data_IF_039174138415
#
_entry.id   IF_039174138415
#
_cell.length_a   1.000
_cell.length_b   1.000
_cell.length_c   1.000
_cell.angle_alpha   90.00
_cell.angle_beta   90.00
_cell.angle_gamma   90.00
#
_symmetry.space_group_name_H-M   'P 1'
#
loop_
_entity.id
_entity.type
_entity.pdbx_description
1 polymer ?
#
# COMPACT_ATOMS: atom_id res chain seq x y z
N UNK A 1 41.48 29.22 5.66
CA UNK A 1 41.96 31.01 5.47
C UNK A 1 40.90 31.33 4.42
N UNK A 2 40.92 32.56 4.23
CA UNK A 2 39.80 33.33 3.24
C UNK A 2 38.20 32.93 3.79
N UNK A 3 37.22 34.49 4.00
CA UNK A 3 37.28 35.47 4.32
C UNK A 3 35.57 35.68 3.54
N UNK A 4 35.20 35.57 5.39
CA UNK A 4 33.30 35.76 5.52
C UNK A 4 33.20 37.29 5.28
N UNK A 5 32.22 38.40 4.26
CA UNK A 5 32.18 39.53 4.21
C UNK A 5 30.76 39.73 3.97
N UNK A 6 29.95 39.63 4.62
CA UNK A 6 28.53 40.05 4.19
C UNK A 6 27.94 41.34 3.30
N UNK A 7 26.65 40.98 2.72
CA UNK A 7 26.22 42.62 2.36
C UNK A 7 24.88 42.28 3.52
N UNK A 8 24.49 43.54 3.86
CA UNK A 8 23.27 43.81 4.66
C UNK A 8 22.78 45.56 4.21
N UNK A 9 21.58 45.48 3.45
CA UNK A 9 21.04 46.46 2.79
C UNK A 9 21.08 47.74 3.80
N UNK A 10 21.12 48.91 2.95
CA UNK A 10 20.20 50.02 3.33
C UNK A 10 20.69 51.38 2.79
N UNK A 11 19.50 51.56 2.10
CA UNK A 11 18.49 52.99 1.59
C UNK A 11 19.62 54.33 1.65
N UNK A 12 19.60 55.57 1.42
CA UNK A 12 19.16 56.51 1.30
C UNK A 12 20.22 58.01 1.32
N UNK A 13 20.15 58.40 0.18
CA UNK A 13 19.96 60.30 -0.06
C UNK A 13 19.54 60.81 -1.37
N UNK A 14 18.51 61.00 -1.39
CA UNK A 14 17.79 61.98 -2.65
C UNK A 14 17.68 63.44 -1.72
N UNK A 15 18.06 64.24 -2.10
CA UNK A 15 16.91 66.06 -2.10
C UNK A 15 18.08 66.54 -0.65
N UNK A 16 18.79 68.16 -1.48
CA UNK A 16 18.95 68.86 -0.52
C UNK A 16 19.56 70.16 -1.90
N UNK A 17 19.02 70.33 -2.72
CA UNK A 17 19.30 71.91 -3.69
C UNK A 17 19.47 73.07 -2.36
N UNK A 18 20.35 73.39 -2.01
CA UNK A 18 20.67 75.06 -1.65
C UNK A 18 21.67 76.14 -2.11
N UNK A 19 19.95 77.21 -2.12
CA UNK A 19 20.08 78.45 -2.77
C UNK A 19 21.27 79.20 -2.90
N UNK A 20 21.60 79.49 -4.35
CA UNK A 20 21.83 81.24 -4.62
C UNK A 20 22.34 82.00 -3.56
N UNK A 21 23.71 82.42 -3.58
CA UNK A 21 23.80 83.40 -3.10
C UNK A 21 25.40 83.79 -3.55
N UNK A 22 25.75 84.27 -4.42
CA UNK A 22 27.45 84.74 -4.94
C UNK A 22 27.07 86.64 -5.59
N UNK A 23 27.23 87.53 -4.67
CA UNK A 23 27.29 88.75 -4.99
C UNK A 23 27.65 88.94 -6.01
N UNK A 24 27.35 89.88 -6.97
CA UNK A 24 27.99 90.78 -8.21
C UNK A 24 28.38 92.25 -7.12
N UNK A 25 29.58 91.78 -7.77
CA UNK A 25 30.44 93.47 -7.22
C UNK A 25 31.35 93.49 -8.75
N UNK A 26 30.61 94.51 -8.91
CA UNK A 26 30.98 94.61 -10.51
C UNK A 26 32.22 95.74 -9.95
N UNK A 27 33.36 95.25 -10.96
CA UNK A 27 34.35 95.85 -11.32
C UNK A 27 34.14 96.40 -12.93
N UNK A 28 34.25 97.55 -13.45
CA UNK A 28 34.45 98.21 -14.13
C UNK A 28 35.89 98.42 -15.48
N UNK A 29 35.86 98.41 -16.34
CA UNK A 29 36.80 98.62 -17.52
C UNK A 29 37.91 97.91 -18.26
N UNK A 30 37.52 97.16 -19.62
CA UNK A 30 38.26 97.27 -20.22
C UNK A 30 39.90 97.12 -20.62
N UNK A 31 39.84 96.02 -21.04
CA UNK A 31 40.26 95.53 -22.02
C UNK A 31 40.37 93.95 -22.75
N UNK A 32 40.34 94.17 -24.33
CA UNK A 32 40.43 92.65 -25.06
C UNK A 32 39.07 91.74 -24.99
N UNK A 33 38.42 91.91 -25.85
CA UNK A 33 37.75 90.59 -26.78
C UNK A 33 38.90 89.68 -26.97
N UNK A 34 39.57 89.12 -26.39
CA UNK A 34 40.86 88.03 -26.35
C UNK A 34 39.79 86.66 -26.67
N UNK A 35 39.80 86.61 -27.70
CA UNK A 35 39.03 85.22 -28.44
C UNK A 35 39.03 84.00 -27.24
N UNK A 36 37.83 84.11 -26.31
CA UNK A 36 37.81 82.74 -25.28
C UNK A 36 37.28 81.45 -26.13
N UNK A 37 37.82 81.44 -27.30
CA UNK A 37 37.47 79.75 -28.09
C UNK A 37 38.81 78.93 -27.70
N UNK A 38 38.03 77.60 -27.13
CA UNK A 38 38.62 77.38 -26.69
C UNK A 38 39.31 76.58 -28.34
N UNK A 39 40.77 76.19 -28.35
CA UNK A 39 41.38 75.81 -29.73
C UNK A 39 40.01 74.52 -29.98
N UNK A 40 40.19 74.30 -31.25
CA UNK A 40 39.32 73.39 -31.88
C UNK A 40 39.61 72.05 -31.79
N UNK A 41 41.52 71.97 -31.52
CA UNK A 41 41.92 70.60 -31.08
C UNK A 41 41.69 70.29 -29.84
N UNK A 42 41.81 71.30 -28.69
CA UNK A 42 40.93 70.89 -27.54
C UNK A 42 39.49 70.59 -27.48
N UNK A 43 38.39 71.26 -28.08
CA UNK A 43 37.31 70.65 -28.33
C UNK A 43 37.18 69.18 -29.14
N UNK A 44 37.58 69.54 -30.02
CA UNK A 44 37.93 67.80 -30.41
C UNK A 44 38.63 66.79 -29.25
N UNK A 45 39.76 67.23 -28.53
CA UNK A 45 40.38 66.39 -27.37
C UNK A 45 39.04 65.58 -26.46
N UNK A 46 38.82 67.11 -25.97
CA UNK A 46 37.29 66.64 -24.30
C UNK A 46 36.56 65.86 -25.18
N UNK A 47 36.02 66.02 -26.71
CA UNK A 47 34.96 65.24 -27.44
C UNK A 47 35.19 64.16 -27.65
N UNK A 48 36.39 63.61 -27.59
CA UNK A 48 37.10 61.94 -27.86
C UNK A 48 37.13 61.13 -26.75
N UNK A 49 37.75 62.08 -25.74
CA UNK A 49 37.34 61.40 -24.07
C UNK A 49 36.09 61.82 -23.54
N UNK A 50 34.60 62.17 -24.33
CA UNK A 50 33.21 62.09 -23.65
C UNK A 50 33.16 60.42 -24.46
N UNK A 51 33.50 60.62 -25.95
CA UNK A 51 33.35 59.37 -26.85
C UNK A 51 33.55 58.40 -26.53
N UNK A 52 35.18 58.22 -25.95
CA UNK A 52 35.92 56.77 -25.29
C UNK A 52 34.97 56.76 -23.87
N UNK A 53 34.70 57.45 -23.29
CA UNK A 53 34.14 56.83 -21.44
C UNK A 53 32.79 56.63 -22.34
N UNK A 54 31.98 56.98 -23.20
CA UNK A 54 30.51 56.43 -23.65
C UNK A 54 30.91 55.11 -24.01
N UNK A 55 32.01 54.53 -24.72
CA UNK A 55 31.92 53.14 -25.27
C UNK A 55 32.33 52.47 -24.22
N UNK A 56 33.53 52.75 -23.16
CA UNK A 56 33.54 51.83 -22.26
C UNK A 56 32.43 51.27 -20.89
N UNK A 57 31.38 52.68 -20.84
CA UNK A 57 30.24 52.34 -20.26
C UNK A 57 29.46 51.13 -20.85
N UNK A 58 29.02 51.49 -21.99
CA UNK A 58 28.48 51.16 -22.90
C UNK A 58 29.42 49.32 -22.75
N UNK A 59 30.15 49.33 -23.11
CA UNK A 59 31.17 47.91 -22.67
C UNK A 59 31.07 47.09 -21.36
N UNK A 60 30.93 47.60 -20.41
CA UNK A 60 30.80 47.47 -19.13
C UNK A 60 29.68 46.98 -18.97
N UNK A 61 28.55 48.20 -19.38
CA UNK A 61 26.90 47.31 -19.53
C UNK A 61 26.58 45.70 -20.39
N UNK A 62 27.05 45.92 -21.38
CA UNK A 62 27.20 44.51 -22.06
C UNK A 62 27.86 43.30 -21.54
N UNK A 63 29.19 43.66 -21.29
CA UNK A 63 29.58 42.54 -20.10
C UNK A 63 28.96 42.44 -19.09
N UNK A 64 27.78 43.01 -18.33
CA UNK A 64 27.36 42.39 -17.08
C UNK A 64 26.33 41.93 -17.44
N UNK A 65 25.74 42.17 -18.93
CA UNK A 65 24.87 41.37 -19.48
C UNK A 65 25.15 39.89 -20.21
N UNK A 66 26.60 39.99 -20.08
CA UNK A 66 26.69 38.50 -20.60
C UNK A 66 26.88 37.85 -19.45
N UNK A 67 27.65 38.49 -18.50
CA UNK A 67 28.23 37.77 -16.95
C UNK A 67 26.42 37.23 -16.81
N UNK A 68 25.38 37.46 -16.64
CA UNK A 68 24.20 37.31 -16.24
C UNK A 68 23.75 36.07 -16.82
N UNK A 69 23.32 36.52 -18.31
CA UNK A 69 23.29 35.36 -19.70
C UNK A 69 24.21 33.72 -18.94
N UNK A 70 25.38 34.01 -18.57
CA UNK A 70 26.15 32.87 -18.22
C UNK A 70 25.65 32.02 -16.70
N UNK A 71 25.53 33.14 -15.89
CA UNK A 71 24.63 32.63 -14.55
C UNK A 71 23.61 31.96 -14.92
N UNK A 72 22.72 32.36 -15.98
CA UNK A 72 21.34 31.73 -16.21
C UNK A 72 21.91 30.35 -16.96
N UNK A 73 22.64 30.28 -17.81
CA UNK A 73 23.30 28.77 -18.47
C UNK A 73 23.19 28.01 -17.55
N UNK A 74 24.34 28.42 -16.39
CA UNK A 74 25.19 27.62 -15.75
C UNK A 74 23.97 27.28 -14.60
N UNK A 75 22.98 27.94 -14.36
CA UNK A 75 22.03 26.95 -13.39
C UNK A 75 20.97 26.11 -14.43
N UNK A 76 20.57 26.50 -15.44
CA UNK A 76 20.34 25.71 -16.53
C UNK A 76 20.67 24.48 -16.61
N UNK A 77 22.26 24.12 -16.50
CA UNK A 77 23.50 23.25 -16.86
C UNK A 77 23.24 22.35 -15.53
N UNK A 78 23.19 23.03 -14.36
CA UNK A 78 23.18 22.41 -12.58
C UNK A 78 22.03 21.72 -12.67
N UNK A 79 20.47 22.22 -13.14
CA UNK A 79 19.72 21.69 -13.02
C UNK A 79 19.40 20.51 -14.10
N UNK A 80 19.75 20.65 -15.19
CA UNK A 80 19.62 19.38 -15.82
C UNK A 80 20.95 17.94 -15.39
N UNK A 81 21.68 18.71 -15.05
CA UNK A 81 22.86 17.86 -14.46
C UNK A 81 22.02 17.11 -13.15
N UNK A 82 21.57 17.92 -12.40
CA UNK A 82 20.80 17.07 -11.39
C UNK A 82 19.92 16.22 -11.63
N UNK A 83 18.89 16.12 -12.79
CA UNK A 83 18.05 15.17 -13.52
C UNK A 83 18.71 14.37 -13.84
N UNK A 84 19.86 14.47 -14.77
CA UNK A 84 20.29 13.17 -15.27
C UNK A 84 20.97 12.08 -14.27
N UNK A 85 21.48 12.59 -12.66
CA UNK A 85 21.59 12.02 -11.87
C UNK A 85 20.41 11.17 -10.94
N UNK A 86 19.41 12.05 -11.15
CA UNK A 86 18.03 11.19 -10.97
C UNK A 86 18.02 10.17 -11.84
N UNK A 87 17.96 10.00 -12.91
CA UNK A 87 17.52 8.89 -13.99
C UNK A 87 18.76 8.25 -13.63
N UNK A 88 20.12 7.90 -12.66
CA UNK A 88 21.28 7.08 -12.95
C UNK A 88 20.95 5.93 -12.58
N UNK A 89 19.64 5.95 -11.28
CA UNK A 89 19.52 4.76 -10.95
C UNK A 89 18.10 3.55 -11.56
N UNK A 90 18.07 4.50 -12.84
CA UNK A 90 16.66 3.82 -13.32
C UNK A 90 17.28 2.60 -14.11
N UNK A 91 18.02 2.39 -14.67
CA UNK A 91 18.32 0.62 -15.35
C UNK A 91 18.50 -0.43 -14.20
N UNK A 92 19.16 -0.15 -12.78
CA UNK A 92 19.42 -0.81 -11.98
C UNK A 92 18.05 -1.08 -11.41
N UNK A 93 17.31 -0.32 -11.02
CA UNK A 93 15.81 -0.78 -10.85
C UNK A 93 14.98 -1.07 -12.07
N UNK A 94 15.39 -1.13 -13.32
CA UNK A 94 14.46 -2.32 -13.94
C UNK A 94 15.33 -3.59 -14.08
N UNK A 95 16.39 -3.84 -13.90
CA UNK A 95 17.25 -4.80 -13.95
C UNK A 95 16.88 -5.93 -12.54
N UNK A 96 16.54 -4.92 -11.21
CA UNK A 96 16.01 -5.75 -9.92
C UNK A 96 14.49 -6.23 -10.65
N UNK A 97 13.86 -5.12 -11.12
CA UNK A 97 12.06 -5.78 -11.13
C UNK A 97 12.17 -6.85 -12.61
N UNK A 98 13.43 -6.96 -13.30
CA UNK A 98 13.05 -8.20 -14.18
C UNK A 98 13.45 -9.21 -13.52
N UNK A 99 14.61 -9.15 -12.39
CA UNK A 99 15.03 -9.95 -11.39
C UNK A 99 13.69 -10.93 -10.48
N UNK A 100 13.26 -9.91 -10.13
CA UNK A 100 11.84 -9.72 -9.26
C UNK A 100 10.81 -11.25 -9.69
N UNK A 101 10.30 -10.46 -11.50
CA UNK A 101 9.27 -10.83 -12.04
C UNK A 101 9.92 -11.84 -12.62
N UNK A 102 10.59 -12.25 -13.04
CA UNK A 102 11.50 -13.55 -13.50
C UNK A 102 11.35 -14.85 -12.15
N UNK A 103 11.88 -14.38 -11.07
CA UNK A 103 11.44 -15.56 -10.04
C UNK A 103 10.49 -15.55 -9.81
N UNK A 104 8.85 -14.48 -9.91
CA UNK A 104 7.67 -15.15 -9.48
C UNK A 104 7.42 -15.47 -10.24
N UNK A 105 7.60 -15.60 -11.98
CA UNK A 105 7.69 -16.45 -13.08
C UNK A 105 7.96 -18.02 -12.62
N UNK A 106 9.22 -18.57 -12.33
CA UNK A 106 9.97 -19.59 -11.92
C UNK A 106 8.90 -20.06 -11.07
N UNK A 107 8.66 -19.42 -9.96
CA UNK A 107 7.77 -19.90 -8.21
C UNK A 107 6.73 -20.51 -9.00
N UNK A 108 5.83 -19.28 -9.86
CA UNK A 108 4.65 -20.08 -10.39
C UNK A 108 4.48 -21.06 -11.03
N UNK A 109 5.65 -21.26 -11.89
CA UNK A 109 5.37 -22.45 -12.86
C UNK A 109 5.53 -23.76 -12.33
N UNK A 110 6.44 -23.47 -11.49
CA UNK A 110 7.00 -24.87 -10.33
C UNK A 110 5.74 -25.01 -9.73
N UNK A 111 4.41 -24.38 -9.03
CA UNK A 111 3.30 -24.49 -8.74
C UNK A 111 2.31 -24.77 -9.51
N UNK A 112 2.77 -24.63 -10.36
CA UNK A 112 2.12 -25.21 -12.01
C UNK A 112 1.98 -26.41 -11.86
N UNK A 113 2.97 -26.91 -12.61
CA UNK A 113 3.89 -28.08 -12.70
C UNK A 113 4.00 -29.45 -11.43
N UNK A 114 3.67 -28.49 -9.99
CA UNK A 114 3.55 -29.59 -8.89
C UNK A 114 1.71 -29.98 -8.95
N UNK A 115 1.11 -28.76 -9.23
CA UNK A 115 -0.64 -28.83 -8.72
C UNK A 115 -1.08 -29.87 -10.70
N UNK A 116 -0.04 -30.06 -11.25
CA UNK A 116 -0.56 -30.39 -12.35
C UNK A 116 -0.23 -32.24 -12.01
N UNK A 117 0.94 -32.44 -11.61
CA UNK A 117 1.11 -33.58 -10.96
C UNK A 117 0.34 -34.50 -9.86
N UNK A 118 -0.43 -33.48 -9.07
CA UNK A 118 -1.06 -33.83 -8.36
C UNK A 118 -2.41 -34.18 -8.55
N UNK A 119 -2.84 -33.24 -9.65
CA UNK A 119 -3.92 -33.82 -10.36
C UNK A 119 -4.13 -35.35 -11.29
N UNK A 120 -2.95 -35.19 -11.87
CA UNK A 120 -2.73 -36.60 -12.68
C UNK A 120 -2.35 -38.04 -11.64
N UNK A 121 -2.00 -37.64 -10.68
CA UNK A 121 -2.03 -38.73 -9.34
C UNK A 121 -3.73 -38.72 -8.99
N UNK A 122 -4.77 -37.82 -8.66
CA UNK A 122 -5.21 -38.03 -7.94
C UNK A 122 -6.28 -38.70 -9.33
N UNK A 123 -5.88 -38.16 -10.94
CA UNK A 123 -7.06 -39.00 -11.53
C UNK A 123 -6.83 -40.25 -12.01
N UNK A 124 -5.43 -41.07 -11.82
CA UNK A 124 -5.04 -41.81 -11.47
C UNK A 124 -5.42 -43.00 -10.51
N UNK A 125 -5.90 -42.50 -9.13
CA UNK A 125 -6.43 -43.16 -7.58
C UNK A 125 -7.95 -43.00 -8.42
N UNK A 126 -8.78 -42.12 -9.09
CA UNK A 126 -10.24 -42.31 -9.50
C UNK A 126 -10.15 -43.30 -10.57
N UNK A 127 -9.21 -43.90 -11.49
CA UNK A 127 -9.03 -44.99 -12.59
C UNK A 127 -9.45 -46.32 -11.33
N UNK A 128 -8.25 -46.49 -10.91
CA UNK A 128 -7.81 -47.81 -10.38
C UNK A 128 -9.07 -47.62 -9.06
N UNK A 129 -9.66 -46.66 -8.52
CA UNK A 129 -10.95 -46.91 -7.48
C UNK A 129 -12.13 -47.71 -8.35
N UNK A 130 -12.27 -46.73 -9.56
CA UNK A 130 -13.79 -47.63 -10.33
C UNK A 130 -13.16 -48.61 -11.06
N UNK A 131 -11.92 -49.24 -11.57
CA UNK A 131 -11.57 -51.02 -11.20
C UNK A 131 -11.95 -51.59 -10.75
N UNK A 132 -11.82 -51.12 -9.38
CA UNK A 132 -12.34 -52.08 -7.95
C UNK A 132 -13.22 -52.23 -7.75
N UNK A 133 -13.93 -51.22 -7.55
CA UNK A 133 -15.74 -50.53 -7.74
C UNK A 133 -16.28 -51.89 -9.26
N UNK A 134 -16.21 -51.75 -10.21
CA UNK A 134 -16.19 -53.03 -10.92
C UNK A 134 -16.00 -54.41 -10.76
N UNK A 135 -14.27 -54.38 -10.13
CA UNK A 135 -14.34 -55.77 -9.43
C UNK A 135 -14.94 -56.28 -8.72
N UNK A 136 -15.61 -55.74 -8.00
CA UNK A 136 -16.50 -55.72 -6.16
C UNK A 136 -17.95 -56.07 -7.26
N UNK A 137 -18.66 -55.27 -8.49
CA UNK A 137 -19.89 -55.33 -8.76
C UNK A 137 -19.94 -56.39 -9.13
N UNK A 138 -18.99 -57.20 -10.04
CA UNK A 138 -18.75 -58.11 -10.76
C UNK A 138 -18.86 -59.94 -9.34
N UNK A 139 -18.36 -59.38 -8.26
CA UNK A 139 -18.11 -60.53 -7.23
C UNK A 139 -20.04 -60.18 -6.71
N UNK A 140 -20.60 -59.27 -6.32
CA UNK A 140 -21.53 -59.08 -5.56
C UNK A 140 -22.65 -59.94 -6.75
N UNK A 141 -22.58 -59.98 -8.35
CA UNK A 141 -23.39 -60.54 -9.05
C UNK A 141 -23.27 -61.87 -8.98
N UNK A 142 -22.18 -62.42 -8.76
CA UNK A 142 -21.70 -63.90 -8.81
C UNK A 142 -21.87 -64.91 -7.27
N UNK A 143 -22.14 -63.62 -6.39
CA UNK A 143 -22.78 -64.24 -5.08
C UNK A 143 -24.01 -63.88 -5.24
N UNK A 144 -24.80 -63.11 -6.21
CA UNK A 144 -26.46 -62.99 -6.21
C UNK A 144 -27.10 -63.99 -6.86
N UNK A 145 -26.17 -64.67 -7.90
CA UNK A 145 -26.34 -65.72 -8.89
C UNK A 145 -26.09 -67.24 -7.65
N UNK A 146 -25.46 -67.23 -7.06
CA UNK A 146 -24.76 -68.20 -6.33
C UNK A 146 -26.49 -68.15 -5.47
N UNK A 147 -26.74 -67.37 -4.43
CA UNK A 147 -27.54 -67.07 -3.86
C UNK A 147 -29.11 -67.70 -3.75
N UNK A 148 -29.67 -66.84 -4.87
CA UNK A 148 -30.55 -67.06 -5.77
C UNK A 148 -30.57 -68.92 -5.91
N UNK A 149 -29.61 -69.54 -6.83
CA UNK A 149 -29.61 -71.00 -7.17
C UNK A 149 -29.42 -71.66 -5.83
N UNK A 150 -29.19 -71.65 -4.96
CA UNK A 150 -29.57 -72.06 -3.49
C UNK A 150 -30.98 -71.80 -3.22
N UNK A 151 -31.34 -70.55 -3.16
CA UNK A 151 -32.87 -70.29 -2.91
C UNK A 151 -33.61 -71.23 -3.42
N UNK A 152 -33.28 -71.13 -4.76
CA UNK A 152 -34.33 -72.37 -5.79
C UNK A 152 -33.84 -73.75 -5.00
N UNK A 153 -32.73 -74.04 -4.39
CA UNK A 153 -32.94 -75.38 -3.93
C UNK A 153 -33.18 -75.62 -2.68
N UNK A 154 -33.99 -74.68 -1.63
CA UNK A 154 -34.30 -74.28 -0.76
C UNK A 154 -36.09 -74.22 -0.62
N UNK A 155 -36.05 -76.18 -0.15
CA UNK A 155 -38.04 -76.09 0.36
C UNK A 155 -39.24 -76.40 -0.66
N UNK A 156 -40.27 -77.31 -0.27
CA UNK A 156 -40.39 -77.90 0.81
C UNK A 156 -40.51 -79.40 0.90
N UNK A 157 -40.01 -80.27 1.68
CA UNK A 157 -40.61 -81.33 1.98
C UNK A 157 -40.26 -81.64 3.63
N UNK A 158 -41.27 -81.87 4.15
CA UNK A 158 -41.56 -82.38 5.73
C UNK A 158 -41.36 -83.58 6.14
N UNK A 159 -40.64 -83.52 7.47
CA UNK A 159 -41.30 -84.15 8.46
C UNK A 159 -40.43 -84.02 9.84
N UNK A 160 -40.90 -83.31 11.10
CA UNK A 160 -41.23 -84.11 12.02
C UNK A 160 -40.30 -84.31 13.14
N UNK A 161 -40.18 -83.38 14.36
CA UNK A 161 -40.30 -84.40 15.43
C UNK A 161 -38.55 -83.94 16.12
N UNK A 162 -38.43 -83.41 16.98
CA UNK A 162 -38.34 -84.32 18.26
C UNK A 162 -38.44 -82.42 19.62
N UNK A 163 -38.66 -82.52 20.76
CA UNK A 163 -38.80 -81.80 22.39
C UNK A 163 -36.99 -81.48 22.43
N UNK A 164 -36.65 -80.40 22.91
CA UNK A 164 -36.75 -80.53 24.39
C UNK A 164 -36.40 -79.10 25.33
N UNK A 165 -37.45 -78.84 26.37
CA UNK A 165 -37.67 -77.75 27.21
C UNK A 165 -36.07 -77.19 27.11
N UNK A 166 -36.47 -75.33 28.58
CA UNK A 166 -36.42 -74.73 28.84
C UNK A 166 -36.28 -73.59 29.59
N UNK A 167 -37.22 -72.99 30.14
CA UNK A 167 -37.17 -71.80 31.20
C UNK A 167 -36.30 -70.36 30.26
N UNK A 168 -38.16 -70.08 30.68
CA UNK A 168 -38.21 -68.43 31.19
C UNK A 168 -37.63 -67.71 32.36
N UNK A 169 -36.83 -66.60 31.87
CA UNK A 169 -37.63 -65.41 33.36
C UNK A 169 -37.49 -63.94 32.35
N UNK A 170 -38.20 -63.57 32.82
CA UNK A 170 -38.42 -62.05 32.33
C UNK A 170 -37.09 -61.46 33.25
N UNK A 171 -36.79 -60.06 32.95
CA UNK A 171 -36.56 -58.86 33.24
C UNK A 171 -36.80 -57.77 32.80
N UNK A 172 -37.70 -57.19 32.32
CA UNK A 172 -37.60 -55.53 31.52
C UNK A 172 -36.43 -54.75 31.94
N UNK A 173 -36.25 -53.42 31.65
CA UNK A 173 -35.77 -52.07 31.91
C UNK A 173 -34.45 -51.64 31.55
N UNK A 174 -33.92 -50.96 30.55
CA UNK A 174 -32.86 -49.59 30.55
C UNK A 174 -33.65 -49.10 31.53
N UNK A 175 -32.68 -48.03 32.31
CA UNK A 175 -31.67 -47.66 30.90
C UNK A 175 -29.94 -47.04 31.87
N UNK A 176 -29.12 -46.01 30.44
CA UNK A 176 -28.27 -45.22 30.47
C UNK A 176 -27.54 -45.33 31.94
N UNK A 177 -26.15 -45.42 31.65
CA UNK A 177 -25.03 -44.82 31.91
C UNK A 177 -23.78 -45.05 31.75
N UNK A 178 -22.66 -44.02 30.96
CA UNK A 178 -21.19 -43.96 30.92
C UNK A 178 -21.44 -43.46 32.53
N UNK A 179 -19.74 -43.74 32.94
CA UNK A 179 -18.80 -43.09 31.77
C UNK A 179 -17.59 -44.05 32.94
N UNK A 180 -16.80 -43.98 31.85
CA UNK A 180 -14.98 -43.98 32.45
C UNK A 180 -14.22 -44.81 33.17
N UNK A 181 -13.16 -45.24 32.58
CA UNK A 181 -11.87 -44.94 33.21
C UNK A 181 -10.35 -46.10 32.98
N UNK A 182 -9.84 -45.59 31.86
CA UNK A 182 -8.47 -46.07 31.50
C UNK A 182 -7.61 -47.56 31.56
N UNK A 183 -6.78 -47.67 30.55
CA UNK A 183 -5.61 -49.04 30.32
C UNK A 183 -4.21 -49.07 31.37
N UNK A 184 -3.81 -50.12 31.56
CA UNK A 184 -2.73 -49.93 32.25
C UNK A 184 -1.92 -50.57 31.44
N UNK A 185 -0.52 -50.20 31.51
CA UNK A 185 0.53 -50.67 30.42
C UNK A 185 1.70 -51.46 30.28
N UNK A 186 2.49 -51.94 29.40
CA UNK A 186 3.77 -52.62 29.42
C UNK A 186 4.66 -51.48 28.61
N UNK A 187 5.98 -51.57 29.28
CA UNK A 187 7.27 -50.99 28.64
C UNK A 187 7.81 -52.70 28.71
N UNK A 188 9.06 -51.84 27.47
CA UNK A 188 10.15 -52.50 27.46
C UNK A 188 11.08 -51.40 26.47
N UNK A 189 12.39 -50.92 27.68
CA UNK A 189 13.51 -50.01 27.51
C UNK A 189 14.42 -50.53 27.07
N UNK A 190 15.23 -49.64 25.97
CA UNK A 190 16.79 -49.56 26.18
C UNK A 190 17.46 -48.71 25.88
N UNK A 191 17.56 -47.65 26.60
CA UNK A 191 18.78 -46.61 26.56
C UNK A 191 19.84 -46.13 25.69
N UNK A 192 19.58 -44.94 25.91
CA UNK A 192 20.53 -43.86 26.13
C UNK A 192 21.95 -43.06 24.99
N UNK A 193 22.29 -41.88 25.07
CA UNK A 193 22.66 -41.17 26.01
C UNK A 193 22.03 -40.25 26.21
N UNK A 194 20.90 -39.00 27.08
CA UNK A 194 21.34 -38.57 28.25
C UNK A 194 22.02 -36.71 27.58
N UNK A 195 21.70 -36.25 27.71
CA UNK A 195 21.33 -34.48 28.11
C UNK A 195 20.26 -33.96 28.50
N UNK A 196 20.22 -33.96 29.99
CA UNK A 196 19.49 -32.11 31.09
C UNK A 196 18.13 -32.29 30.17
N UNK A 197 17.00 -32.97 31.33
CA UNK A 197 15.84 -32.16 30.95
C UNK A 197 15.71 -31.07 32.03
N UNK A 198 14.88 -29.79 31.84
CA UNK A 198 14.36 -29.19 32.74
C UNK A 198 12.88 -29.05 32.79
N UNK A 199 11.83 -28.86 33.50
CA UNK A 199 10.75 -29.10 33.60
C UNK A 199 10.25 -27.99 32.40
N UNK A 200 8.91 -28.65 32.22
CA UNK A 200 7.84 -27.67 31.51
C UNK A 200 6.98 -26.48 32.28
N UNK A 201 7.26 -25.24 32.03
CA UNK A 201 6.27 -24.33 32.60
C UNK A 201 5.26 -23.78 31.94
N UNK A 202 3.98 -23.91 32.92
CA UNK A 202 3.10 -23.51 32.70
C UNK A 202 2.63 -22.44 31.51
N UNK A 203 2.15 -22.36 30.42
CA UNK A 203 1.83 -20.79 29.75
C UNK A 203 0.11 -20.37 30.34
N UNK A 204 0.93 -18.79 30.79
CA UNK A 204 0.06 -18.27 31.16
C UNK A 204 -0.85 -17.47 30.32
N UNK A 205 -1.93 -16.64 30.60
CA UNK A 205 -2.36 -16.57 29.23
C UNK A 205 -1.70 -15.18 28.88
N UNK A 206 -1.78 -14.74 27.83
CA UNK A 206 -1.49 -14.45 26.71
C UNK A 206 -2.12 -12.80 27.24
N UNK A 207 -1.09 -11.80 28.15
CA UNK A 207 -1.47 -10.39 28.65
C UNK A 207 -1.52 -9.96 26.94
N UNK A 208 -2.85 -8.54 26.99
CA UNK A 208 -3.15 -8.02 25.86
C UNK A 208 -1.99 -6.84 25.73
N UNK A 209 -1.44 -6.95 24.42
CA UNK A 209 -0.29 -6.00 24.01
C UNK A 209 -0.75 -4.78 24.36
N UNK A 210 -0.24 -4.03 24.71
CA UNK A 210 -0.64 -2.00 25.21
C UNK A 210 -0.42 -1.87 24.16
N UNK A 211 -1.11 -1.57 23.11
CA UNK A 211 -1.00 -0.50 22.05
C UNK A 211 -0.33 0.82 22.35
N UNK A 212 0.64 1.52 22.33
CA UNK A 212 1.13 2.67 22.12
C UNK A 212 0.21 3.59 22.41
N UNK A 213 -0.06 4.48 22.73
CA UNK A 213 -1.46 5.51 22.40
C UNK A 213 -0.49 6.53 21.41
N UNK A 214 0.91 6.66 21.39
CA UNK A 214 1.44 7.54 20.21
C UNK A 214 1.41 7.11 19.33
N UNK A 215 1.41 5.61 18.59
CA UNK A 215 0.82 5.14 17.52
C UNK A 215 -0.09 4.99 16.43
N UNK A 216 -1.48 5.26 17.62
CA UNK A 216 -2.42 5.57 17.09
C UNK A 216 -3.01 6.65 17.33
N UNK A 217 -2.17 7.44 17.52
CA UNK A 217 -2.03 9.10 16.95
C UNK A 217 -1.56 9.18 16.12
N UNK A 218 -0.75 8.64 15.67
CA UNK A 218 0.21 8.96 14.46
C UNK A 218 -0.69 8.26 13.29
N UNK A 219 -1.32 7.21 13.34
CA UNK A 219 -2.42 6.25 12.15
C UNK A 219 -3.79 7.15 11.87
N UNK A 220 -4.34 7.68 13.13
CA UNK A 220 -5.16 8.56 13.22
C UNK A 220 -5.14 9.75 12.18
N UNK A 221 -3.84 10.98 12.80
CA UNK A 221 -3.24 11.75 11.69
C UNK A 221 -3.13 11.30 9.92
N UNK A 222 -2.72 10.66 10.07
CA UNK A 222 -2.10 9.84 7.96
C UNK A 222 -3.34 9.48 7.57
N UNK A 223 -4.35 8.69 8.26
CA UNK A 223 -5.55 8.50 7.65
C UNK A 223 -6.56 10.01 7.48
N UNK A 224 -6.52 11.01 8.51
CA UNK A 224 -6.66 12.01 8.10
C UNK A 224 -6.47 13.18 7.45
N UNK A 225 -5.34 13.05 7.02
CA UNK A 225 -4.21 14.01 5.65
C UNK A 225 -5.27 13.56 4.80
N UNK A 226 -4.94 11.68 4.69
CA UNK A 226 -5.29 11.21 3.39
C UNK A 226 -6.92 10.86 2.68
N UNK A 227 -7.70 10.83 3.86
CA UNK A 227 -9.00 11.36 3.57
C UNK A 227 -9.54 12.81 2.82
N UNK A 228 -8.63 13.97 3.09
CA UNK A 228 -8.76 15.39 2.90
C UNK A 228 -8.13 15.41 1.91
N UNK A 229 -6.76 14.95 1.67
CA UNK A 229 -6.50 14.77 -0.15
C UNK A 229 -7.74 14.03 -1.02
N UNK A 230 -8.31 12.94 -0.49
CA UNK A 230 -8.27 11.99 -1.55
C UNK A 230 -9.84 13.25 -1.63
N UNK A 231 -10.51 13.96 -0.76
CA UNK A 231 -11.74 14.75 -0.64
C UNK A 231 -11.43 16.25 -1.73
N UNK A 232 -9.93 16.59 -1.39
CA UNK A 232 -9.67 17.63 -2.62
C UNK A 232 -9.58 16.78 -3.69
N UNK A 233 -9.29 15.62 -4.51
CA UNK A 233 -9.13 15.49 -5.73
C UNK A 233 -10.82 15.34 -6.48
N UNK A 234 -11.62 14.43 -5.72
CA UNK A 234 -12.90 14.07 -5.65
C UNK A 234 -13.43 15.71 -6.32
N UNK A 235 -13.18 16.82 -5.54
CA UNK A 235 -13.88 18.08 -5.45
C UNK A 235 -12.84 19.10 -6.79
N UNK A 236 -11.52 18.60 -7.25
CA UNK A 236 -11.27 18.19 -8.98
C UNK A 236 -11.74 18.27 -10.11
N UNK A 237 -11.83 16.74 -9.63
CA UNK A 237 -12.22 15.87 -10.97
C UNK A 237 -13.77 15.03 -10.26
N UNK A 238 -14.25 15.30 -10.22
CA UNK A 238 -16.16 14.31 -9.53
C UNK A 238 -16.34 13.19 -10.69
N UNK A 239 -16.26 11.74 -10.18
CA UNK A 239 -16.47 10.80 -11.25
C UNK A 239 -17.93 10.81 -11.89
N UNK A 240 -18.13 11.11 -13.42
CA UNK A 240 -19.19 11.45 -13.75
C UNK A 240 -19.99 10.14 -14.26
N UNK A 241 -19.02 9.25 -14.17
CA UNK A 241 -20.18 8.05 -14.15
C UNK A 241 -20.44 6.93 -12.96
N UNK A 242 -21.18 5.76 -12.75
CA UNK A 242 -21.20 5.08 -11.44
C UNK A 242 -20.13 4.10 -11.39
N UNK A 243 -19.79 3.61 -13.15
CA UNK A 243 -18.02 2.62 -12.67
C UNK A 243 -17.18 3.56 -12.34
N UNK A 244 -17.07 5.17 -12.74
CA UNK A 244 -15.74 6.31 -12.59
C UNK A 244 -16.28 6.28 -10.55
N UNK A 245 -17.16 6.33 -10.28
CA UNK A 245 -16.99 6.58 -8.67
C UNK A 245 -17.19 5.29 -8.20
N UNK A 246 -16.98 3.86 -8.49
CA UNK A 246 -16.99 2.74 -7.95
C UNK A 246 -15.17 2.85 -8.15
N UNK A 247 -14.87 2.94 -9.37
CA UNK A 247 -13.04 2.58 -9.40
C UNK A 247 -12.52 3.99 -8.07
N UNK A 248 -13.04 4.96 -7.61
CA UNK A 248 -12.47 5.92 -7.12
C UNK A 248 -12.38 5.60 -5.78
N UNK A 249 -13.64 4.75 -5.18
CA UNK A 249 -14.01 4.21 -3.90
C UNK A 249 -13.13 3.37 -3.60
N UNK A 250 -12.92 2.25 -5.06
CA UNK A 250 -12.41 1.48 -4.64
C UNK A 250 -10.49 1.47 -4.31
N UNK A 251 -10.08 2.75 -5.38
CA UNK A 251 -9.19 3.21 -5.28
C UNK A 251 -8.44 3.95 -3.34
N UNK A 252 -9.37 4.67 -3.15
CA UNK A 252 -9.29 5.24 -2.03
C UNK A 252 -9.16 4.00 -1.20
N UNK A 253 -10.20 3.06 -0.73
CA UNK A 253 -9.97 1.81 0.26
C UNK A 253 -8.72 1.33 0.46
N UNK A 254 -8.05 0.97 -1.63
CA UNK A 254 -6.73 0.42 -1.42
C UNK A 254 -5.53 1.35 -0.89
N UNK A 255 -5.80 2.53 -1.11
CA UNK A 255 -4.68 3.81 -0.49
C UNK A 255 -4.38 3.78 0.50
N UNK A 256 -5.62 3.23 1.62
CA UNK A 256 -5.56 2.97 3.23
C UNK A 256 -4.52 2.39 3.56
N UNK A 257 -3.36 3.30 3.90
CA UNK A 257 -1.76 2.42 4.50
C UNK A 257 -2.04 1.78 5.87
N UNK A 258 -2.74 1.85 6.87
CA UNK A 258 -3.34 1.09 7.84
C UNK A 258 -4.37 -0.19 7.59
N UNK A 259 -4.10 -1.27 7.71
CA UNK A 259 -4.65 -2.28 7.21
C UNK A 259 -5.89 -2.18 8.44
N UNK A 260 -5.88 -2.09 10.08
CA UNK A 260 -6.57 -2.08 10.79
C UNK A 260 -7.80 -0.70 10.39
N UNK A 261 -7.68 0.63 10.03
CA UNK A 261 -8.32 1.51 9.43
C UNK A 261 -8.87 1.05 8.27
N UNK A 262 -8.38 0.36 7.62
CA UNK A 262 -9.10 -0.07 6.13
C UNK A 262 -10.04 -0.87 6.34
N UNK A 263 -9.97 -1.92 7.29
CA UNK A 263 -10.70 -3.13 7.41
C UNK A 263 -11.80 -2.81 8.75
N UNK A 264 -11.80 -1.31 9.64
CA UNK A 264 -12.79 -1.00 10.00
C UNK A 264 -13.55 -0.22 9.57
N UNK A 265 -13.30 0.33 8.39
CA UNK A 265 -13.95 1.71 7.17
C UNK A 265 -14.46 0.36 6.19
N UNK A 266 -14.30 -0.94 5.98
CA UNK A 266 -15.08 -2.16 4.79
C UNK A 266 -15.82 -2.37 6.01
N UNK A 267 -15.83 -2.48 7.08
CA UNK A 267 -16.74 -3.50 7.78
C UNK A 267 -18.09 -2.41 8.27
N UNK A 268 -17.44 -0.98 8.40
CA UNK A 268 -18.44 -0.11 8.52
C UNK A 268 -19.33 0.27 7.49
N UNK A 269 -18.85 0.58 6.43
CA UNK A 269 -19.39 0.25 5.40
C UNK A 269 -20.22 -1.03 4.74
N UNK A 270 -19.74 -1.81 4.76
CA UNK A 270 -20.75 -2.88 4.88
C UNK A 270 -21.72 -3.25 6.00
N UNK A 271 -21.79 -2.66 6.73
CA UNK A 271 -22.63 -2.59 8.31
C UNK A 271 -23.68 -1.55 7.75
N UNK A 272 -23.34 -0.44 7.59
CA UNK A 272 -24.53 0.52 6.86
C UNK A 272 -24.81 0.50 5.69
N UNK A 273 -24.41 -0.24 4.83
CA UNK A 273 -24.91 -0.28 3.20
C UNK A 273 -25.06 -1.46 2.81
N UNK A 274 -25.45 -2.92 3.46
CA UNK A 274 -25.64 -3.92 3.07
C UNK A 274 -26.56 -4.01 1.71
N UNK A 275 -27.37 -3.23 1.11
CA UNK A 275 -27.49 -3.48 -0.10
C UNK A 275 -27.14 -2.94 -1.63
N UNK A 276 -26.21 -2.24 -1.18
CA UNK A 276 -25.14 -1.79 -2.31
C UNK A 276 -23.30 -2.23 -1.86
N UNK A 277 -23.21 -2.87 -1.44
CA UNK A 277 -22.16 -4.05 -0.82
C UNK A 277 -21.80 -4.70 -0.31
N UNK A 278 -21.14 -5.72 -0.95
CA UNK A 278 -21.35 -7.30 -0.55
C UNK A 278 -19.59 -7.34 0.20
N UNK A 279 -19.42 -8.46 0.69
CA UNK A 279 -18.36 -9.07 1.13
C UNK A 279 -17.93 -9.80 0.29
N UNK A 280 -16.33 -9.82 -0.05
CA UNK A 280 -15.97 -10.73 -1.03
C UNK A 280 -14.52 -11.15 -0.05
N UNK A 281 -13.87 -12.33 -0.42
CA UNK A 281 -12.51 -12.90 -0.42
C UNK A 281 -11.38 -12.04 -1.00
N UNK A 282 -11.06 -11.79 -0.32
CA UNK A 282 -9.58 -11.03 -1.11
C UNK A 282 -8.89 -11.96 -1.31
N UNK A 283 -8.38 -12.08 -2.78
CA UNK A 283 -7.35 -12.97 -3.12
C UNK A 283 -6.26 -12.26 -3.03
N UNK A 284 -6.00 -11.13 -3.12
CA UNK A 284 -5.13 -10.05 -3.55
C UNK A 284 -4.97 -8.83 -2.53
N UNK A 285 -5.47 -8.47 -1.07
CA UNK A 285 -4.98 -8.44 -0.26
C UNK A 285 -5.96 -6.73 -0.25
N UNK A 286 -5.79 -5.90 0.96
CA UNK A 286 -6.55 -4.43 1.75
C UNK A 286 -7.83 -5.07 1.66
N UNK A 287 -8.58 -5.38 0.18
CA UNK A 287 -9.92 -5.11 0.25
C UNK A 287 -10.72 -6.46 0.18
N UNK A 288 -11.78 -6.38 1.11
CA UNK A 288 -12.81 -7.38 1.26
C UNK A 288 -14.33 -6.81 1.26
N UNK A 289 -14.14 -6.33 0.63
CA UNK A 289 -15.82 -5.45 -0.52
C UNK A 289 -15.99 -5.44 -1.46
N UNK A 290 -16.82 -5.74 -2.43
CA UNK A 290 -17.11 -5.04 -3.77
C UNK A 290 -18.80 -4.35 -3.15
N UNK A 291 -18.60 -3.48 -4.17
CA UNK A 291 -19.41 -2.26 -4.86
C UNK A 291 -20.69 -2.89 -5.72
N UNK A 292 -21.78 -3.34 -5.78
CA UNK A 292 -22.44 -3.79 -6.31
C UNK A 292 -23.56 -2.29 -6.70
N UNK A 293 -24.31 -1.58 -5.82
CA UNK A 293 -25.01 -0.97 -6.13
C UNK A 293 -24.59 0.89 -6.01
N UNK A 294 -25.26 1.37 -5.87
CA UNK A 294 -25.04 3.08 -6.06
C UNK A 294 -24.62 3.35 -4.65
N UNK A 295 -23.31 3.43 -4.66
CA UNK A 295 -22.56 3.74 -3.62
C UNK A 295 -21.97 5.27 -3.77
N UNK A 296 -22.10 6.35 -3.15
CA UNK A 296 -21.64 7.33 -3.54
C UNK A 296 -20.21 7.49 -2.54
N UNK A 297 -19.62 8.98 -3.07
CA UNK A 297 -18.32 9.51 -2.25
C UNK A 297 -18.90 9.71 -0.78
N UNK A 298 -19.67 10.66 -0.75
CA UNK A 298 -20.24 11.29 0.25
C UNK A 298 -20.86 9.95 1.61
N UNK A 299 -21.40 8.97 1.08
CA UNK A 299 -21.79 8.26 1.90
C UNK A 299 -20.50 7.63 2.68
N UNK A 300 -19.32 7.30 1.81
CA UNK A 300 -18.00 6.33 2.07
C UNK A 300 -17.37 7.74 3.22
N UNK A 301 -17.22 9.01 3.01
CA UNK A 301 -16.77 10.01 3.74
C UNK A 301 -17.82 9.93 5.54
N UNK A 302 -18.74 9.74 4.99
CA UNK A 302 -19.71 9.86 6.31
C UNK A 302 -19.19 8.67 7.38
N UNK A 303 -19.14 8.14 6.95
CA UNK A 303 -18.30 6.67 7.53
C UNK A 303 -17.05 7.11 8.04
N UNK A 304 -16.14 7.23 6.76
CA UNK A 304 -14.40 7.73 7.47
C UNK A 304 -14.63 9.09 8.20
N UNK A 305 -15.44 9.77 8.62
CA UNK A 305 -15.54 10.39 9.23
C UNK A 305 -16.13 10.03 10.80
N UNK A 306 -16.41 9.38 11.10
CA UNK A 306 -17.04 8.66 12.13
C UNK A 306 -15.53 7.65 12.59
N UNK A 307 -14.68 7.49 12.00
CA UNK A 307 -13.85 6.77 11.69
C UNK A 307 -12.71 8.12 13.25
N UNK A 308 -13.01 8.97 12.33
CA UNK A 308 -11.74 10.01 12.73
C UNK A 308 -11.93 10.60 14.05
N UNK A 309 -13.54 10.43 14.65
CA UNK A 309 -14.19 11.01 15.96
C UNK A 309 -13.83 10.46 16.96
N UNK A 310 -13.75 8.58 16.53
CA UNK A 310 -13.48 7.89 17.79
C UNK A 310 -14.62 7.06 18.18
N UNK A 311 -15.34 7.61 17.52
CA UNK A 311 -17.05 6.60 17.70
C UNK A 311 -17.46 5.78 17.01
N UNK A 312 -16.45 5.19 16.19
CA UNK A 312 -16.86 4.17 15.28
C UNK A 312 -16.83 2.89 16.46
N UNK A 313 -15.93 2.63 17.62
CA UNK A 313 -15.33 1.67 18.18
C UNK A 313 -16.79 0.79 19.29
N UNK A 314 -17.94 2.30 19.61
CA UNK A 314 -18.49 2.18 20.29
C UNK A 314 -19.74 0.96 19.96
N UNK A 315 -20.14 1.16 18.78
CA UNK A 315 -21.60 0.44 18.69
C UNK A 315 -21.59 -1.17 17.53
N UNK A 316 -20.40 -1.42 17.22
CA UNK A 316 -20.51 -3.13 17.46
C UNK A 316 -20.10 -3.74 18.29
N UNK A 317 -20.25 -3.41 19.48
CA UNK A 317 -20.29 -4.72 20.77
C UNK A 317 -21.44 -4.83 21.01
N UNK A 318 -22.60 -4.15 20.77
CA UNK A 318 -23.44 -4.63 21.31
C UNK A 318 -24.46 -4.69 20.18
N UNK A 319 -24.78 -5.36 19.57
CA UNK A 319 -26.33 -6.03 18.97
C UNK A 319 -26.30 -7.74 19.09
N UNK A 320 -27.42 -8.05 19.69
CA UNK A 320 -27.65 -9.16 20.09
C UNK A 320 -27.54 -10.37 19.18
#
# INVERSE_FOLDING_TARGET
>A
MTRTRSTTAANSERDAATSREVVASNTSNGLGAASKTIPATQLAFNTSHIVILQELLTMRRTLEGISRRQEASDETIRASETRIQELQPMPKRLDDLGFELNNHYSLAEDKIRRQEAEIRALADKIVRSDEERLALDRKVEQLSTKFSLQATQAEPEELSSMRVASKRKEQEALPAYEPNEQPMPREVDSHGPSMMAVPPTTQAPKRPKVENPRLAKRQVLSFRKYMQASRNDYQKAPPKTNSDMRRFINHFIEGVQDRSVSNNLQNQILAKFPSKVRRARSIRGSRSIVIEGNLHWDDVCQVASLLQTGKGAEECVNLP
#
